data_IF_462145266029
#
_entry.id   IF_462145266029
#
_cell.length_a   1.000
_cell.length_b   1.000
_cell.length_c   1.000
_cell.angle_alpha   90.00
_cell.angle_beta   90.00
_cell.angle_gamma   90.00
#
_symmetry.space_group_name_H-M   'P 1'
#
loop_
_entity.id
_entity.type
_entity.pdbx_description
1 polymer ?
#
# COMPACT_ATOMS: atom_id res chain seq x y z
N UNK A 1 0.88 -29.17 -9.86
CA UNK A 1 0.49 -27.47 -9.69
C UNK A 1 0.74 -26.85 -8.09
N UNK A 2 2.11 -26.12 -7.98
CA UNK A 2 2.39 -25.29 -6.97
C UNK A 2 1.03 -24.30 -6.53
N UNK A 3 0.97 -24.45 -5.25
CA UNK A 3 0.46 -23.32 -4.57
C UNK A 3 1.20 -21.84 -4.28
N UNK A 4 0.51 -21.05 -5.18
CA UNK A 4 0.73 -19.60 -5.12
C UNK A 4 0.39 -19.16 -3.78
N UNK A 5 1.63 -19.04 -3.10
CA UNK A 5 1.08 -18.33 -1.26
C UNK A 5 1.32 -17.02 -1.49
N UNK A 6 -0.11 -16.46 -0.52
CA UNK A 6 -0.31 -14.93 -0.47
C UNK A 6 1.22 -14.50 0.26
N UNK A 7 2.08 -13.98 -0.04
CA UNK A 7 3.17 -13.71 1.25
C UNK A 7 3.04 -12.13 1.36
N UNK A 8 3.06 -11.89 2.81
CA UNK A 8 3.03 -9.98 2.94
C UNK A 8 5.03 -9.68 2.94
N UNK A 9 5.33 -8.92 1.59
CA UNK A 9 6.14 -8.77 1.49
C UNK A 9 6.59 -7.67 2.11
N UNK A 10 7.90 -6.92 2.33
CA UNK A 10 8.23 -5.75 2.89
C UNK A 10 8.52 -5.32 1.47
N UNK A 11 7.53 -4.17 0.91
CA UNK A 11 7.74 -3.10 -0.29
C UNK A 11 7.90 -1.80 0.54
N UNK A 12 8.81 -1.31 -0.31
CA UNK A 12 9.45 -0.22 -0.06
C UNK A 12 8.31 0.96 -0.84
N UNK A 13 7.64 1.33 -0.34
CA UNK A 13 6.51 2.46 -1.24
C UNK A 13 6.63 3.99 -0.95
N UNK A 14 7.59 4.08 -2.08
CA UNK A 14 8.08 5.84 -1.81
C UNK A 14 6.90 6.89 -1.50
N UNK A 15 7.17 8.00 -1.03
CA UNK A 15 6.32 8.79 -0.86
C UNK A 15 5.67 9.99 -2.13
N UNK A 16 4.69 9.70 -2.04
CA UNK A 16 4.15 10.77 -3.58
C UNK A 16 4.78 12.72 -3.49
N UNK A 17 4.36 13.26 -4.35
CA UNK A 17 4.02 14.97 -4.03
C UNK A 17 3.83 15.54 -3.49
N UNK A 18 2.31 14.86 -3.00
CA UNK A 18 1.79 15.29 -2.03
C UNK A 18 2.25 15.26 -0.85
N UNK A 19 2.55 13.89 -0.23
CA UNK A 19 2.90 13.38 0.74
C UNK A 19 4.08 13.79 1.26
N UNK A 20 4.96 14.66 0.07
CA UNK A 20 6.34 15.07 0.72
C UNK A 20 6.21 16.70 0.55
N UNK A 21 5.26 17.25 -0.02
CA UNK A 21 4.71 18.65 0.67
C UNK A 21 4.06 18.71 1.86
N UNK A 22 3.52 17.98 2.53
CA UNK A 22 2.89 17.78 3.45
C UNK A 22 3.64 17.44 4.91
N UNK A 23 4.65 16.66 4.56
CA UNK A 23 5.98 16.07 5.43
C UNK A 23 7.09 17.50 5.30
N UNK A 24 7.26 19.00 4.60
CA UNK A 24 7.77 20.13 4.57
C UNK A 24 7.22 20.81 5.47
N UNK A 25 5.89 21.16 4.92
CA UNK A 25 4.97 21.46 6.32
C UNK A 25 4.96 21.49 7.30
N UNK A 26 4.88 20.08 7.82
CA UNK A 26 4.37 19.42 9.41
C UNK A 26 6.07 19.72 9.69
N UNK A 27 7.06 19.45 9.47
CA UNK A 27 8.60 20.11 9.57
C UNK A 27 8.80 21.10 9.80
N UNK A 28 8.14 22.29 8.75
CA UNK A 28 8.09 23.71 9.35
C UNK A 28 7.64 24.11 10.62
N UNK A 29 6.50 23.34 10.56
CA UNK A 29 5.55 24.31 11.98
C UNK A 29 5.82 22.84 12.91
N UNK A 30 6.71 22.12 12.85
CA UNK A 30 6.58 20.89 14.10
C UNK A 30 5.99 20.48 15.07
N UNK A 31 4.67 20.59 14.06
CA UNK A 31 3.39 20.22 14.28
C UNK A 31 3.03 18.33 14.33
N UNK A 32 3.64 18.01 15.99
CA UNK A 32 3.96 16.55 15.91
C UNK A 32 2.31 15.80 16.37
N UNK A 33 1.41 16.95 16.54
CA UNK A 33 -0.40 15.81 16.21
C UNK A 33 -0.38 16.12 14.59
N UNK A 34 -0.07 16.90 13.89
CA UNK A 34 -0.12 16.31 12.27
C UNK A 34 0.60 15.36 11.67
N UNK A 35 2.27 15.20 12.06
CA UNK A 35 3.06 13.87 11.94
C UNK A 35 2.24 13.14 11.98
N UNK A 36 1.66 12.76 13.80
CA UNK A 36 1.04 11.80 14.03
C UNK A 36 -0.21 11.32 12.66
N UNK A 37 -0.86 11.87 12.47
CA UNK A 37 -2.08 11.83 11.43
C UNK A 37 -1.62 11.64 10.36
N UNK A 38 -0.84 12.30 9.90
CA UNK A 38 0.27 11.61 8.64
C UNK A 38 0.72 10.88 8.17
N UNK A 39 1.31 10.33 9.63
CA UNK A 39 2.16 8.78 9.35
C UNK A 39 0.91 7.68 9.55
N UNK A 40 -0.16 7.62 10.58
CA UNK A 40 -0.88 6.93 10.47
C UNK A 40 -1.85 6.66 9.12
N UNK A 41 -2.41 7.89 8.38
CA UNK A 41 -2.69 7.58 6.72
C UNK A 41 -1.57 7.17 6.29
N UNK A 42 -0.46 7.73 5.94
CA UNK A 42 0.51 7.39 4.75
C UNK A 42 0.95 5.56 5.13
N UNK A 43 1.05 5.29 6.64
CA UNK A 43 1.33 4.01 6.53
C UNK A 43 0.60 2.63 5.70
N UNK A 44 -1.09 3.64 6.39
CA UNK A 44 -2.13 2.75 5.77
C UNK A 44 -2.39 2.54 4.38
N UNK A 45 -2.46 3.67 3.49
CA UNK A 45 -2.66 3.77 2.15
C UNK A 45 -1.01 2.96 1.69
N UNK A 46 0.09 3.23 1.77
CA UNK A 46 1.00 2.67 1.44
C UNK A 46 1.03 1.07 0.86
N UNK A 47 0.53 0.67 2.81
CA UNK A 47 0.41 -1.17 2.54
C UNK A 47 -0.78 -1.17 1.94
N UNK A 48 -1.81 -0.64 1.48
CA UNK A 48 -3.41 -0.82 0.47
C UNK A 48 -2.85 -0.80 -0.92
N UNK A 49 -1.96 0.79 -1.06
CA UNK A 49 -1.46 0.80 -2.77
C UNK A 49 -0.04 -0.94 -2.98
N UNK A 50 0.48 -1.01 -1.91
CA UNK A 50 1.08 -2.18 -1.91
C UNK A 50 0.80 -3.61 -2.46
N UNK A 51 -0.19 -4.06 -1.63
CA UNK A 51 -1.53 -4.83 -2.10
C UNK A 51 -1.68 -4.78 -3.36
N UNK A 52 -2.60 -3.71 -3.78
CA UNK A 52 -3.58 -3.09 -5.03
C UNK A 52 -2.95 -3.83 -6.04
N UNK A 53 -3.72 -5.00 -6.60
CA UNK A 53 -2.56 -5.58 -8.24
C UNK A 53 -2.40 -7.16 -8.06
N UNK A 54 -2.13 -7.36 -6.30
CA UNK A 54 -1.21 -8.92 -6.07
C UNK A 54 -2.76 -9.65 -5.88
N UNK A 55 -3.59 -8.83 -5.31
CA UNK A 55 -5.25 -9.57 -4.87
C UNK A 55 -5.91 -9.52 -6.70
N UNK A 56 -5.73 -9.01 -7.43
CA UNK A 56 -6.62 -8.95 -8.99
C UNK A 56 -6.02 -9.78 -9.60
N UNK A 57 -4.25 -10.00 -9.15
CA UNK A 57 -3.90 -11.40 -10.49
C UNK A 57 -3.82 -12.47 -9.71
N UNK A 58 -4.55 -12.60 -8.53
CA UNK A 58 -4.94 -14.07 -7.82
C UNK A 58 -6.00 -14.31 -8.09
N UNK A 59 -6.89 -13.84 -8.44
CA UNK A 59 -8.42 -13.51 -8.64
C UNK A 59 -8.34 -14.09 -10.41
N UNK A 60 -7.89 -13.37 -11.39
CA UNK A 60 -7.70 -13.36 -12.49
C UNK A 60 -7.11 -15.02 -12.91
N UNK A 61 -6.09 -14.94 -12.11
CA UNK A 61 -5.66 -16.69 -12.75
C UNK A 61 -6.34 -18.02 -12.48
N UNK A 62 -7.24 -17.62 -11.41
CA UNK A 62 -8.57 -18.72 -11.77
C UNK A 62 -9.01 -18.51 -12.93
N UNK A 63 -9.18 -19.77 -14.13
CA UNK A 63 -9.83 -19.63 -14.99
C UNK A 63 -11.34 -19.99 -14.59
N UNK A 64 -12.18 -19.85 -14.83
CA UNK A 64 -13.53 -20.22 -14.27
C UNK A 64 -13.31 -22.15 -14.70
N UNK A 65 -13.87 -22.74 -13.65
CA UNK A 65 -13.62 -24.37 -13.88
C UNK A 65 -14.43 -24.74 -15.37
N UNK A 66 -14.18 -25.22 -16.05
CA UNK A 66 -14.82 -25.88 -17.36
C UNK A 66 -15.20 -27.09 -16.57
N UNK A 67 -16.46 -26.56 -16.12
CA UNK A 67 -17.62 -28.00 -16.14
C UNK A 67 -18.26 -28.77 -17.33
N UNK A 68 -17.71 -29.39 -17.72
CA UNK A 68 -18.89 -30.40 -18.70
C UNK A 68 -19.69 -31.00 -17.99
#
# INVERSE_FOLDING_TARGET
MEAKILEIRKTVVPPDEQDVMALERIIADADEKEALRFLKKSVYDWIRCSQRGRLKSHLDAVDPPHGK
#
